data_IF_709593026390
#
_entry.id   IF_709593026390
#
_cell.length_a   1.000
_cell.length_b   1.000
_cell.length_c   1.000
_cell.angle_alpha   90.00
_cell.angle_beta   90.00
_cell.angle_gamma   90.00
#
_symmetry.space_group_name_H-M   'P 1'
#
loop_
_entity.id
_entity.type
_entity.pdbx_description
1 polymer ?
#
# COMPACT_ATOMS: atom_id res chain seq x y z
N UNK A 1 -30.04 29.97 5.26
CA UNK A 1 -28.59 29.28 5.53
C UNK A 1 -28.98 27.70 6.07
N UNK A 2 -29.20 26.99 5.09
CA UNK A 2 -30.08 25.77 5.93
C UNK A 2 -28.83 25.00 6.35
N UNK A 3 -29.69 23.68 7.21
CA UNK A 3 -28.85 22.20 7.28
C UNK A 3 -28.49 21.57 6.37
N UNK A 4 -28.44 21.85 4.85
CA UNK A 4 -28.35 21.03 3.68
C UNK A 4 -26.76 21.38 3.76
N UNK A 5 -26.26 23.05 3.89
CA UNK A 5 -25.02 23.73 3.44
C UNK A 5 -23.86 22.94 4.60
N UNK A 6 -24.13 22.63 5.52
CA UNK A 6 -23.12 21.98 7.10
C UNK A 6 -22.87 20.37 6.29
N UNK A 7 -24.26 20.05 5.88
CA UNK A 7 -24.13 17.98 5.78
C UNK A 7 -23.17 18.48 4.81
N UNK A 8 -22.72 19.32 3.76
CA UNK A 8 -21.69 19.13 2.72
C UNK A 8 -20.20 19.75 3.04
N UNK A 9 -20.35 20.51 4.35
CA UNK A 9 -18.83 20.40 4.81
C UNK A 9 -18.09 19.88 5.24
N UNK A 10 -18.38 19.01 6.29
CA UNK A 10 -18.40 18.05 7.24
C UNK A 10 -18.31 16.44 7.27
N UNK A 11 -17.72 15.84 7.22
CA UNK A 11 -18.29 14.22 7.93
C UNK A 11 -18.23 14.35 9.15
N UNK A 12 -19.47 14.08 9.35
CA UNK A 12 -19.73 14.20 10.88
C UNK A 12 -20.09 12.68 11.58
N UNK A 13 -19.61 12.57 12.89
CA UNK A 13 -19.45 10.42 13.09
C UNK A 13 -20.10 10.92 14.41
N UNK A 14 -21.00 10.16 14.98
CA UNK A 14 -21.30 10.19 16.43
C UNK A 14 -21.15 9.06 16.68
N UNK A 15 -20.69 8.41 17.80
CA UNK A 15 -20.78 7.37 18.61
C UNK A 15 -20.06 6.28 18.42
N UNK A 16 -18.58 6.68 18.09
CA UNK A 16 -17.94 5.51 17.36
C UNK A 16 -17.10 5.11 18.40
N UNK A 17 -17.46 3.40 18.42
CA UNK A 17 -17.11 2.75 19.56
C UNK A 17 -16.56 1.37 18.82
N UNK A 18 -15.52 1.55 17.59
CA UNK A 18 -14.65 0.36 16.52
C UNK A 18 -13.83 -0.18 17.62
N UNK A 19 -13.42 -1.48 18.04
CA UNK A 19 -12.27 -1.39 18.31
C UNK A 19 -12.06 -1.01 20.18
N UNK A 20 -11.07 0.11 20.23
CA UNK A 20 -10.78 0.23 20.99
C UNK A 20 -11.19 2.15 21.22
N UNK A 21 -12.68 2.34 20.76
CA UNK A 21 -12.88 3.79 20.60
C UNK A 21 -14.08 3.96 21.54
N UNK A 22 -13.88 4.38 22.41
CA UNK A 22 -14.68 5.26 23.57
C UNK A 22 -16.17 5.65 23.56
N UNK A 23 -16.80 5.55 21.64
CA UNK A 23 -17.76 6.13 21.72
C UNK A 23 -17.51 7.95 21.32
N UNK A 24 -16.72 7.79 20.28
CA UNK A 24 -16.22 9.42 20.14
C UNK A 24 -16.99 10.38 19.06
N UNK A 25 -17.44 11.45 19.69
CA UNK A 25 -18.06 12.35 18.47
C UNK A 25 -16.90 13.66 17.41
N UNK A 26 -17.03 13.21 16.51
CA UNK A 26 -15.77 14.27 15.60
C UNK A 26 -16.27 14.66 14.35
N UNK A 27 -16.23 15.55 13.92
CA UNK A 27 -16.76 16.80 12.55
C UNK A 27 -15.22 16.86 11.86
N UNK A 28 -15.60 15.84 10.53
CA UNK A 28 -13.55 16.34 9.66
C UNK A 28 -14.52 17.35 8.74
N UNK A 29 -13.24 18.15 8.41
CA UNK A 29 -14.18 18.95 7.24
C UNK A 29 -13.56 18.37 6.20
N UNK A 30 -14.57 18.56 5.47
CA UNK A 30 -13.98 17.74 3.70
C UNK A 30 -13.40 18.94 2.71
N UNK A 31 -13.07 17.87 1.51
CA UNK A 31 -11.94 18.87 0.37
C UNK A 31 -10.96 19.66 1.74
N UNK A 32 -10.44 18.83 2.17
CA UNK A 32 -9.17 19.52 2.88
C UNK A 32 -8.28 18.24 3.34
N UNK A 33 -7.31 18.59 3.72
CA UNK A 33 -6.02 17.28 3.99
C UNK A 33 -6.06 17.55 5.58
N UNK A 34 -6.22 16.34 6.41
CA UNK A 34 -6.75 16.21 7.38
C UNK A 34 -5.45 15.36 7.60
N UNK A 35 -5.19 15.60 8.24
CA UNK A 35 -3.92 14.65 9.27
C UNK A 35 -4.52 13.87 10.54
N UNK A 36 -4.59 12.51 10.74
CA UNK A 36 -4.57 12.07 12.14
C UNK A 36 -3.71 11.66 12.73
N UNK A 37 -3.28 12.67 14.02
CA UNK A 37 -2.13 11.89 15.23
C UNK A 37 -2.03 11.55 16.18
N UNK A 38 -1.64 10.89 16.66
CA UNK A 38 -1.66 10.33 18.61
C UNK A 38 -0.32 9.09 18.66
N UNK A 39 -0.78 8.88 19.78
CA UNK A 39 -0.07 7.52 20.68
C UNK A 39 -0.33 6.62 19.36
N UNK A 40 0.82 5.12 19.47
CA UNK A 40 0.09 3.96 18.82
C UNK A 40 -0.93 3.86 19.68
N UNK A 41 -1.89 2.84 19.25
CA UNK A 41 -2.99 2.31 19.92
C UNK A 41 -3.87 3.16 20.45
N UNK A 42 -3.69 4.82 19.95
CA UNK A 42 -4.40 5.74 20.11
C UNK A 42 -6.11 5.39 19.39
N UNK A 43 -6.27 4.24 18.47
CA UNK A 43 -7.41 4.48 17.47
C UNK A 43 -7.52 5.38 16.34
N UNK A 44 -6.84 5.47 16.03
CA UNK A 44 -6.16 6.23 14.78
C UNK A 44 -6.96 5.47 13.72
N UNK A 45 -6.23 4.54 13.54
CA UNK A 45 -6.52 3.45 12.46
C UNK A 45 -7.82 2.90 12.71
N UNK A 46 -8.31 2.50 13.55
CA UNK A 46 -9.48 2.27 13.98
C UNK A 46 -10.59 3.25 13.40
N UNK A 47 -10.44 4.57 14.02
CA UNK A 47 -11.49 5.66 13.16
C UNK A 47 -11.19 5.58 11.38
N UNK A 48 -10.27 5.34 11.20
CA UNK A 48 -9.89 5.95 9.51
C UNK A 48 -10.49 4.87 9.09
N UNK A 49 -9.94 3.67 8.82
CA UNK A 49 -10.02 2.39 8.63
C UNK A 49 -10.95 1.83 8.49
N UNK A 50 -11.63 1.41 9.89
CA UNK A 50 -12.27 0.34 10.47
C UNK A 50 -13.88 1.09 10.46
N UNK A 51 -13.95 2.40 10.57
CA UNK A 51 -15.05 3.19 10.91
C UNK A 51 -15.62 3.85 9.70
N UNK A 52 -14.75 4.91 9.53
CA UNK A 52 -14.77 5.57 8.08
C UNK A 52 -14.92 5.09 6.89
N UNK A 53 -13.90 4.91 6.77
CA UNK A 53 -13.74 3.92 4.96
C UNK A 53 -14.64 2.63 5.25
N UNK A 54 -14.77 1.19 6.09
CA UNK A 54 -15.54 0.74 6.20
C UNK A 54 -17.27 0.97 5.86
N UNK A 55 -17.45 2.19 6.70
CA UNK A 55 -18.93 2.82 6.32
C UNK A 55 -19.18 3.24 4.72
N UNK A 56 -18.31 4.20 4.12
CA UNK A 56 -18.36 4.40 3.32
C UNK A 56 -18.25 3.42 2.03
N UNK A 57 -17.39 2.02 2.37
CA UNK A 57 -17.45 1.20 1.24
C UNK A 57 -18.81 0.43 1.41
N UNK A 58 -19.62 0.25 2.47
CA UNK A 58 -20.36 -0.72 2.95
C UNK A 58 -21.58 0.51 1.95
N UNK A 59 -22.09 2.01 2.39
CA UNK A 59 -22.89 2.26 1.24
C UNK A 59 -23.04 2.24 0.04
N UNK A 60 -21.27 2.30 -0.47
CA UNK A 60 -21.04 1.84 -1.79
C UNK A 60 -21.40 0.97 -2.25
N UNK A 61 -21.23 -0.10 -1.66
CA UNK A 61 -21.84 -1.25 -2.10
C UNK A 61 -23.65 -1.42 -1.90
N UNK A 62 -24.03 -0.85 -1.05
CA UNK A 62 -25.45 -1.39 -1.10
C UNK A 62 -25.92 -0.24 -2.41
N UNK A 63 -25.08 0.52 -2.82
CA UNK A 63 -25.80 1.51 -4.07
C UNK A 63 -25.57 0.30 -5.14
N UNK A 64 -24.62 -0.66 -5.29
CA UNK A 64 -24.60 -1.56 -6.12
C UNK A 64 -25.71 -2.43 -7.19
N UNK A 65 -25.69 -3.19 -7.85
CA UNK A 65 -26.86 -4.13 -8.30
C UNK A 65 -26.77 -5.41 -7.46
N UNK A 66 -28.12 -6.06 -6.96
CA UNK A 66 -28.27 -7.14 -6.28
C UNK A 66 -27.01 -8.27 -6.66
N UNK A 67 -26.66 -8.31 -7.81
CA UNK A 67 -25.66 -9.56 -9.07
C UNK A 67 -24.25 -9.12 -8.69
N UNK A 68 -23.92 -7.63 -8.26
CA UNK A 68 -22.61 -7.05 -7.99
C UNK A 68 -22.24 -7.33 -6.36
N UNK A 69 -23.71 -7.10 -5.78
CA UNK A 69 -23.20 -7.52 -4.29
C UNK A 69 -23.26 -9.25 -3.87
N UNK A 70 -23.49 -10.09 -4.86
CA UNK A 70 -23.52 -11.36 -4.31
C UNK A 70 -21.65 -11.95 -4.85
N UNK A 71 -21.06 -11.32 -5.34
CA UNK A 71 -19.89 -11.53 -5.49
C UNK A 71 -18.81 -10.47 -4.63
N UNK A 72 -19.04 -9.66 -4.07
CA UNK A 72 -18.52 -9.14 -2.96
C UNK A 72 -18.07 -8.99 -1.96
N UNK A 73 -19.78 -10.50 -1.69
CA UNK A 73 -19.79 -10.11 0.12
C UNK A 73 -20.40 -9.34 0.64
N UNK A 74 -20.97 -9.48 2.07
CA UNK A 74 -21.69 -8.71 3.05
C UNK A 74 -20.23 -7.88 3.52
N UNK A 75 -20.45 -6.80 3.98
CA UNK A 75 -19.71 -6.14 5.08
C UNK A 75 -20.31 -5.82 5.96
N UNK A 76 -19.98 -5.81 7.53
CA UNK A 76 -20.45 -6.15 8.89
C UNK A 76 -20.41 -4.28 8.36
N UNK A 77 -21.96 -3.45 9.31
CA UNK A 77 -22.18 -2.40 9.67
C UNK A 77 -21.16 -1.82 10.95
N UNK A 78 -19.81 -0.73 10.82
CA UNK A 78 -18.97 -0.88 11.82
C UNK A 78 -19.90 -0.42 12.91
N UNK A 79 -19.38 -0.29 14.10
CA UNK A 79 -19.74 0.00 15.71
C UNK A 79 -19.84 1.75 15.85
N UNK A 80 -20.95 2.54 14.74
CA UNK A 80 -21.24 3.57 15.07
C UNK A 80 -22.21 3.98 15.26
N UNK A 81 -22.87 5.07 15.97
CA UNK A 81 -25.01 5.39 15.82
C UNK A 81 -24.84 6.07 14.18
N UNK A 82 -24.34 7.14 13.95
CA UNK A 82 -24.32 7.41 12.82
C UNK A 82 -22.59 8.22 11.82
N UNK A 83 -23.07 8.06 10.90
CA UNK A 83 -21.66 8.77 10.05
C UNK A 83 -22.61 9.40 8.71
N UNK A 84 -22.59 11.13 8.64
CA UNK A 84 -23.20 12.00 7.96
C UNK A 84 -22.33 12.90 6.67
N UNK A 85 -22.37 13.00 5.30
CA UNK A 85 -21.43 13.87 4.92
C UNK A 85 -20.45 13.05 4.40
N UNK A 86 -20.56 11.92 4.35
CA UNK A 86 -19.61 10.55 3.67
C UNK A 86 -19.67 10.20 2.16
N UNK A 87 -18.87 10.45 1.58
CA UNK A 87 -18.63 10.80 -0.10
C UNK A 87 -17.79 8.67 0.06
N UNK A 88 -18.16 8.38 -1.47
CA UNK A 88 -17.13 7.02 -1.50
C UNK A 88 -15.72 7.27 -1.58
N UNK A 89 -15.14 6.20 -0.80
CA UNK A 89 -13.58 6.69 -0.59
C UNK A 89 -12.77 5.46 -1.04
N UNK A 90 -11.39 5.78 -0.86
CA UNK A 90 -10.60 4.63 -1.46
C UNK A 90 -9.87 4.97 0.01
N UNK A 91 -8.97 3.46 0.17
CA UNK A 91 -8.04 3.14 1.25
C UNK A 91 -6.69 2.81 0.74
N UNK A 92 -5.79 3.59 0.93
CA UNK A 92 -4.53 2.77 0.47
C UNK A 92 -3.81 2.60 1.98
N UNK A 93 -3.96 1.44 1.91
CA UNK A 93 -3.21 0.66 3.45
C UNK A 93 -1.61 0.51 3.35
N UNK A 94 -0.96 0.47 4.62
CA UNK A 94 0.70 0.41 4.78
C UNK A 94 0.07 -1.19 4.96
N UNK A 95 1.33 -1.54 3.79
CA UNK A 95 1.36 -3.61 3.58
C UNK A 95 2.39 -3.76 4.97
N UNK A 96 1.67 -3.68 6.00
CA UNK A 96 2.33 -4.43 6.94
C UNK A 96 3.50 -5.95 6.81
N UNK A 97 2.78 -6.50 6.13
CA UNK A 97 4.18 -7.18 5.66
C UNK A 97 3.68 -8.57 4.11
N UNK A 98 5.14 -8.43 3.43
CA UNK A 98 5.03 -9.43 2.71
C UNK A 98 4.87 -10.79 2.68
N UNK A 99 4.20 -11.65 2.49
CA UNK A 99 3.66 -12.47 2.77
C UNK A 99 5.31 -13.78 2.18
N UNK A 100 5.72 -13.10 1.04
CA UNK A 100 6.78 -13.58 0.69
C UNK A 100 8.11 -12.95 0.86
N UNK A 101 9.17 -14.04 1.51
CA UNK A 101 10.09 -12.87 2.37
C UNK A 101 11.23 -12.59 0.78
N UNK A 102 11.06 -13.30 0.15
CA UNK A 102 11.73 -12.55 -1.39
C UNK A 102 11.48 -11.64 -2.19
N UNK A 103 9.95 -10.94 -1.79
CA UNK A 103 9.40 -10.11 -2.74
C UNK A 103 9.79 -8.79 -1.78
N UNK A 104 10.78 -8.04 -2.95
CA UNK A 104 11.22 -6.77 -2.54
C UNK A 104 9.84 -5.41 -2.94
N UNK A 105 10.05 -4.63 -3.20
CA UNK A 105 9.01 -3.24 -3.67
C UNK A 105 9.99 -3.35 -5.56
N UNK A 106 10.93 -3.22 -5.60
CA UNK A 106 11.16 -3.45 -7.34
C UNK A 106 10.25 -4.55 -7.61
N UNK A 107 10.28 -5.71 -7.04
CA UNK A 107 9.80 -7.09 -7.84
C UNK A 107 7.90 -6.69 -7.59
N UNK A 108 7.30 -6.07 -6.53
CA UNK A 108 5.81 -6.12 -6.31
C UNK A 108 5.50 -4.78 -7.38
N UNK A 109 6.39 -3.92 -7.67
CA UNK A 109 6.02 -2.68 -8.43
C UNK A 109 6.47 -3.02 -10.06
N UNK A 110 6.75 -3.58 -10.04
CA UNK A 110 7.91 -4.52 -11.47
C UNK A 110 9.09 -3.94 -11.77
N UNK A 111 9.05 -2.43 -11.28
CA UNK A 111 10.30 -1.46 -11.55
C UNK A 111 11.55 -1.87 -11.71
N UNK A 112 11.47 -3.40 -11.03
CA UNK A 112 12.81 -3.73 -10.92
C UNK A 112 13.21 -4.70 -13.00
N UNK A 113 11.90 -5.01 -13.52
CA UNK A 113 11.99 -5.53 -14.91
C UNK A 113 12.76 -4.22 -16.06
N UNK A 114 12.34 -3.01 -15.35
CA UNK A 114 12.35 -1.72 -16.22
C UNK A 114 14.24 -1.80 -16.02
N UNK A 115 14.24 -1.98 -14.91
CA UNK A 115 16.02 -1.79 -14.28
C UNK A 115 16.77 -2.91 -15.00
N UNK A 116 16.42 -4.09 -15.25
CA UNK A 116 17.02 -5.16 -15.68
C UNK A 116 17.37 -4.71 -17.19
N UNK A 117 16.33 -4.07 -17.52
CA UNK A 117 16.17 -3.75 -19.28
C UNK A 117 17.41 -2.79 -19.42
N UNK A 118 17.24 -1.72 -18.54
CA UNK A 118 18.22 -0.21 -18.56
C UNK A 118 19.61 -0.84 -18.42
N UNK A 119 19.74 -1.44 -16.99
CA UNK A 119 21.41 -1.67 -16.73
C UNK A 119 21.92 -2.69 -17.87
N UNK A 120 21.11 -3.88 -18.37
CA UNK A 120 21.56 -4.80 -19.48
C UNK A 120 22.03 -3.56 -20.58
N UNK A 121 21.26 -2.97 -20.72
CA UNK A 121 21.44 -1.76 -22.11
C UNK A 121 22.76 -0.64 -22.35
N UNK A 122 22.49 -0.24 -20.94
CA UNK A 122 23.84 1.26 -20.49
C UNK A 122 24.88 0.80 -19.46
N UNK A 123 24.47 -0.46 -18.73
CA UNK A 123 25.14 -0.62 -17.09
C UNK A 123 26.29 -0.93 -18.15
N UNK A 124 27.66 -0.76 -17.28
CA UNK A 124 28.98 -1.36 -16.80
C UNK A 124 29.18 -1.69 -15.61
N UNK A 125 29.25 -3.28 -15.80
CA UNK A 125 29.21 -4.10 -14.59
C UNK A 125 31.02 -3.94 -13.82
N UNK A 126 30.67 -3.57 -12.64
CA UNK A 126 32.15 -3.18 -12.10
C UNK A 126 32.37 -4.44 -10.56
N UNK A 127 33.36 -4.75 -10.82
CA UNK A 127 33.62 -6.08 -9.28
C UNK A 127 33.07 -5.24 -8.10
N UNK A 128 32.72 -5.91 -7.11
CA UNK A 128 31.75 -5.38 -6.06
C UNK A 128 33.11 -5.74 -5.13
N UNK A 129 34.39 -5.91 -5.00
CA UNK A 129 35.62 -6.51 -4.59
C UNK A 129 36.19 -5.48 -4.93
N UNK A 130 36.78 -5.27 -5.92
CA UNK A 130 38.38 -4.22 -6.22
C UNK A 130 37.36 -3.22 -7.07
N UNK A 131 36.81 -3.22 -7.58
CA UNK A 131 35.70 -1.96 -8.45
C UNK A 131 36.64 -1.44 -9.72
N UNK A 132 36.84 -2.82 -10.38
CA UNK A 132 37.42 -2.64 -11.52
C UNK A 132 36.20 -3.35 -12.76
N UNK A 133 36.28 -2.42 -14.02
CA UNK A 133 35.39 -2.91 -15.02
C UNK A 133 35.45 -4.24 -15.45
N UNK A 134 34.34 -5.30 -15.55
CA UNK A 134 34.29 -6.61 -16.07
C UNK A 134 34.25 -6.14 -17.46
N UNK A 135 35.26 -6.55 -18.33
CA UNK A 135 34.21 -6.56 -20.02
C UNK A 135 34.38 -7.84 -20.23
N UNK A 136 33.66 -7.78 -21.67
CA UNK A 136 33.16 -9.19 -22.27
C UNK A 136 34.28 -9.79 -22.30
N UNK A 137 34.42 -11.13 -22.02
CA UNK A 137 35.28 -11.73 -22.35
C UNK A 137 35.40 -12.78 -23.54
N UNK A 138 36.34 -12.84 -24.52
CA UNK A 138 36.18 -14.54 -25.13
C UNK A 138 36.68 -15.68 -24.78
N UNK A 139 35.56 -16.55 -25.18
CA UNK A 139 36.20 -17.69 -24.86
C UNK A 139 37.48 -18.44 -24.57
N UNK A 140 38.32 -18.11 -25.49
CA UNK A 140 39.45 -18.11 -25.52
C UNK A 140 40.97 -17.69 -24.39
N UNK A 141 40.11 -16.31 -23.88
CA UNK A 141 40.42 -15.75 -23.19
C UNK A 141 39.93 -16.32 -21.64
N UNK A 142 39.14 -16.78 -21.17
CA UNK A 142 38.32 -17.71 -20.54
C UNK A 142 38.88 -18.97 -20.23
N UNK A 143 39.31 -19.56 -21.38
CA UNK A 143 40.00 -20.84 -21.39
C UNK A 143 41.53 -20.77 -20.66
N UNK A 144 41.98 -19.57 -21.64
CA UNK A 144 43.79 -19.15 -20.78
C UNK A 144 43.73 -18.92 -19.26
N UNK A 145 42.31 -18.09 -18.77
CA UNK A 145 42.53 -17.58 -17.23
C UNK A 145 42.78 -18.83 -16.88
N UNK A 146 41.63 -19.76 -17.04
CA UNK A 146 41.95 -21.22 -15.99
C UNK A 146 42.41 -22.25 -15.83
N UNK A 147 43.11 -21.99 -17.16
CA UNK A 147 44.32 -23.06 -17.46
C UNK A 147 45.61 -22.61 -16.96
N UNK A 148 45.89 -21.11 -16.57
CA UNK A 148 46.57 -20.55 -15.92
C UNK A 148 46.61 -20.52 -14.55
N UNK A 149 45.13 -20.32 -13.92
CA UNK A 149 44.99 -19.96 -12.36
C UNK A 149 44.69 -20.87 -11.79
N UNK A 150 43.94 -22.06 -12.50
CA UNK A 150 43.35 -23.40 -11.66
C UNK A 150 44.31 -24.67 -11.78
N UNK A 151 45.30 -24.69 -10.78
CA UNK A 151 45.99 -25.82 -10.69
C UNK A 151 45.40 -27.24 -11.45
N UNK A 152 45.76 -27.83 -12.23
CA UNK A 152 45.30 -29.21 -12.65
C UNK A 152 45.09 -30.39 -11.51
N UNK A 153 43.90 -31.24 -11.37
CA UNK A 153 44.42 -31.76 -10.56
C UNK A 153 45.07 -33.25 -10.74
N UNK A 154 46.44 -33.47 -10.41
CA UNK A 154 47.24 -34.19 -10.50
C UNK A 154 46.09 -35.84 -9.94
#
# INVERSE_FOLDING_TARGET
>A
MGKHDELTKYIKIRGAREHNLKGIDIDIPRDEFVVLTGLSGSGKSSLAFDTIYAEGQRRYMESLSSYARMFLGRMEKPNVESIEGLSPAISIDQKSTNRNPRSTVGTVTEIYDYFRLLYARIGIPHCPKCGQEIKRQTVDQIVDCLLYTSPSPR
#
